data_IF_497923008954
#
_entry.id   IF_497923008954
#
_cell.length_a   1.000
_cell.length_b   1.000
_cell.length_c   1.000
_cell.angle_alpha   90.00
_cell.angle_beta   90.00
_cell.angle_gamma   90.00
#
_symmetry.space_group_name_H-M   'P 1'
#
loop_
_entity.id
_entity.type
_entity.pdbx_description
1 polymer ?
#
# COMPACT_ATOMS: atom_id res chain seq x y z
N UNK A 1 35.69 43.92 47.69
CA UNK A 1 36.00 42.69 47.56
C UNK A 1 34.70 41.84 46.72
N UNK A 2 33.82 41.78 45.58
CA UNK A 2 33.10 41.19 45.16
C UNK A 2 32.85 39.82 44.68
N UNK A 3 32.61 38.79 45.19
CA UNK A 3 32.70 37.89 44.30
C UNK A 3 31.74 37.51 43.22
N UNK A 4 31.62 37.26 42.34
CA UNK A 4 31.07 37.23 41.22
C UNK A 4 30.79 35.50 40.91
N UNK A 5 29.84 34.81 41.31
CA UNK A 5 29.50 33.13 40.98
C UNK A 5 28.89 32.99 40.01
N UNK A 6 30.05 32.84 39.04
CA UNK A 6 29.29 32.38 37.53
C UNK A 6 29.03 30.87 37.69
N UNK A 7 27.23 31.02 37.38
CA UNK A 7 26.52 29.42 37.35
C UNK A 7 26.82 29.26 36.00
N UNK A 8 27.22 28.03 35.50
CA UNK A 8 27.24 27.77 34.80
C UNK A 8 26.16 25.98 34.44
N UNK A 9 25.33 26.84 33.86
CA UNK A 9 24.03 26.28 33.11
C UNK A 9 24.31 25.13 32.41
N UNK A 10 24.35 23.94 32.53
CA UNK A 10 24.72 23.01 31.55
C UNK A 10 23.08 22.52 30.64
N UNK A 11 23.07 22.94 29.58
CA UNK A 11 21.73 22.99 28.53
C UNK A 11 22.05 21.41 28.31
N UNK A 12 21.80 20.60 28.33
CA UNK A 12 21.32 19.25 28.15
C UNK A 12 20.34 19.13 27.14
N UNK A 13 21.00 19.29 25.36
CA UNK A 13 20.12 18.79 24.43
C UNK A 13 19.85 17.95 24.31
N UNK A 14 18.84 17.32 24.83
CA UNK A 14 18.30 15.64 24.73
C UNK A 14 18.07 16.04 23.33
N UNK A 15 18.78 15.06 22.07
CA UNK A 15 18.59 14.72 20.48
C UNK A 15 17.17 14.03 20.94
N UNK A 16 16.00 14.15 20.75
CA UNK A 16 15.14 13.27 20.74
C UNK A 16 15.63 13.00 19.16
N UNK A 17 15.79 11.53 18.89
CA UNK A 17 15.50 10.61 17.60
C UNK A 17 14.49 10.77 17.53
N UNK A 18 13.77 11.08 16.37
CA UNK A 18 12.53 10.98 15.79
C UNK A 18 12.99 9.54 15.51
N UNK A 19 12.38 8.19 16.11
CA UNK A 19 11.99 6.86 15.58
C UNK A 19 11.05 6.75 14.40
N UNK A 20 11.41 7.23 13.34
CA UNK A 20 10.33 6.85 12.22
C UNK A 20 9.81 5.63 12.65
N UNK A 21 9.14 5.17 13.25
CA UNK A 21 7.53 4.18 13.09
C UNK A 21 7.53 4.01 11.91
N UNK A 22 7.18 3.65 10.94
CA UNK A 22 6.24 3.23 10.12
C UNK A 22 4.92 2.58 10.75
N UNK A 23 4.31 3.46 11.55
CA UNK A 23 2.92 2.96 11.48
C UNK A 23 2.43 1.88 10.67
N UNK A 24 2.68 0.53 10.60
CA UNK A 24 1.50 -0.05 9.84
C UNK A 24 0.45 0.26 9.92
N UNK A 25 -0.30 1.44 9.54
CA UNK A 25 -2.09 1.34 9.93
C UNK A 25 -2.70 0.90 9.27
N UNK A 26 -2.77 -0.97 9.75
CA UNK A 26 -4.12 -1.43 8.81
C UNK A 26 -5.18 -1.23 9.19
N UNK A 27 -6.03 -1.06 8.04
CA UNK A 27 -7.23 0.07 8.11
C UNK A 27 -8.31 -1.47 7.04
N UNK A 28 -8.56 -1.86 8.34
CA UNK A 28 -9.27 -3.02 8.55
C UNK A 28 -10.76 -2.60 8.08
N UNK A 29 -11.27 -3.02 6.93
CA UNK A 29 -12.72 -2.52 6.29
C UNK A 29 -13.46 -3.45 6.54
N UNK A 30 -14.38 -3.97 7.41
CA UNK A 30 -15.46 -4.81 7.11
C UNK A 30 -17.04 -4.36 5.97
N UNK A 31 -16.74 -4.99 4.95
CA UNK A 31 -17.30 -4.47 4.01
C UNK A 31 -19.36 -5.42 4.49
N UNK A 32 -20.36 -4.69 4.81
CA UNK A 32 -21.42 -6.26 5.13
C UNK A 32 -21.87 -5.96 3.72
N UNK A 33 -21.73 -7.43 2.77
CA UNK A 33 -22.79 -7.74 1.94
C UNK A 33 -24.05 -8.26 2.72
N UNK A 34 -25.35 -7.86 2.37
CA UNK A 34 -26.41 -8.48 2.39
C UNK A 34 -26.72 -9.20 1.37
N UNK A 35 -27.49 -10.24 2.16
CA UNK A 35 -28.08 -11.23 1.15
C UNK A 35 -27.46 -12.47 1.08
N UNK A 36 -28.33 -13.49 1.86
CA UNK A 36 -28.77 -15.18 0.91
C UNK A 36 -27.40 -16.26 0.22
N UNK A 37 -26.81 -17.19 1.63
CA UNK A 37 -25.66 -17.76 0.93
C UNK A 37 -24.11 -17.43 0.83
N UNK A 38 -23.42 -16.43 2.01
CA UNK A 38 -22.59 -15.78 1.63
C UNK A 38 -21.03 -15.72 2.39
N UNK A 39 -20.38 -15.98 1.69
CA UNK A 39 -18.93 -15.99 2.02
C UNK A 39 -18.38 -14.35 1.97
N UNK A 40 -18.51 -13.56 2.67
CA UNK A 40 -17.85 -12.55 3.52
C UNK A 40 -16.54 -12.31 2.97
N UNK A 41 -16.23 -11.60 2.13
CA UNK A 41 -14.51 -11.34 1.67
C UNK A 41 -14.22 -9.87 2.36
N UNK A 42 -13.24 -9.85 3.79
CA UNK A 42 -12.76 -9.04 3.96
C UNK A 42 -11.36 -8.68 3.89
N UNK A 43 -10.90 -7.73 3.46
CA UNK A 43 -9.13 -7.37 2.93
C UNK A 43 -8.82 -6.14 3.55
N UNK A 44 -7.47 -6.19 4.26
CA UNK A 44 -6.22 -4.93 4.32
C UNK A 44 -5.40 -4.55 3.87
N UNK A 45 -5.03 -3.78 2.96
CA UNK A 45 -4.15 -3.03 2.22
C UNK A 45 -2.85 -2.53 3.16
N UNK A 46 -2.14 -3.19 3.25
CA UNK A 46 -0.73 -2.97 4.93
C UNK A 46 0.37 -1.91 4.13
N UNK A 47 0.16 -1.58 2.27
CA UNK A 47 0.72 0.01 2.19
C UNK A 47 1.34 -0.40 1.20
N UNK A 48 2.33 0.79 0.51
CA UNK A 48 2.58 0.83 -1.00
C UNK A 48 4.23 0.52 -0.75
N UNK A 49 4.96 -0.68 -0.82
CA UNK A 49 6.38 -0.69 -0.77
C UNK A 49 7.08 -0.28 -2.19
N UNK A 50 7.87 1.01 -2.22
CA UNK A 50 8.82 0.96 -3.46
C UNK A 50 9.67 -0.06 -3.50
N UNK A 51 10.43 -0.79 -4.85
CA UNK A 51 11.19 -1.34 -5.27
C UNK A 51 12.96 -0.15 -5.23
N UNK A 52 13.45 0.04 -4.06
CA UNK A 52 14.91 1.02 -4.56
C UNK A 52 15.82 0.22 -5.81
N UNK A 53 15.34 1.61 -6.31
CA UNK A 53 16.97 1.42 -7.33
C UNK A 53 18.20 1.39 -6.71
N UNK A 54 19.14 0.00 -7.09
CA UNK A 54 20.43 0.02 -6.15
C UNK A 54 21.74 1.11 -6.74
N UNK A 55 21.21 1.07 -7.82
CA UNK A 55 22.26 2.25 -8.58
C UNK A 55 22.19 4.15 -8.25
N UNK A 56 21.04 3.97 -7.01
CA UNK A 56 21.04 5.45 -7.21
C UNK A 56 21.42 5.41 -5.32
N UNK A 57 22.09 6.50 -5.31
CA UNK A 57 22.61 7.06 -4.17
C UNK A 57 21.66 7.22 -3.24
N UNK A 58 21.08 6.83 -1.66
CA UNK A 58 20.00 6.98 -1.03
C UNK A 58 20.03 8.46 -0.58
N UNK A 59 20.89 9.31 -0.47
CA UNK A 59 20.78 10.65 -0.62
C UNK A 59 20.43 11.62 -1.48
N UNK A 60 20.30 11.13 -2.64
CA UNK A 60 19.88 11.20 -4.11
C UNK A 60 18.79 10.56 -4.67
N UNK A 61 17.92 9.74 -4.02
CA UNK A 61 16.98 9.32 -4.28
C UNK A 61 15.47 10.15 -3.62
N UNK A 62 14.86 10.00 -4.74
CA UNK A 62 13.51 10.67 -4.09
C UNK A 62 12.56 9.49 -4.68
N UNK A 63 11.70 9.08 -3.39
CA UNK A 63 10.60 7.99 -3.29
C UNK A 63 9.31 8.82 -4.87
N UNK A 64 8.83 7.48 -5.79
CA UNK A 64 7.28 7.33 -6.04
C UNK A 64 6.47 8.14 -5.32
N UNK A 65 5.43 9.11 -5.80
CA UNK A 65 4.18 8.94 -5.04
C UNK A 65 3.02 9.18 -6.03
N UNK A 66 2.26 8.91 -5.51
CA UNK A 66 0.59 9.06 -6.25
C UNK A 66 0.39 10.05 -5.73
N UNK A 67 -0.18 11.10 -7.27
CA UNK A 67 -1.32 12.25 -6.57
C UNK A 67 -1.88 12.16 -5.46
N UNK A 68 -1.77 13.21 -4.06
CA UNK A 68 -2.41 13.02 -3.11
C UNK A 68 -2.24 11.86 -2.32
N UNK A 69 -0.99 11.06 -2.41
CA UNK A 69 -0.55 10.34 -1.34
C UNK A 69 -1.06 9.26 -1.12
N UNK A 70 -0.42 7.84 -0.31
CA UNK A 70 -0.83 6.57 -0.62
C UNK A 70 -2.45 6.48 -0.13
N UNK A 71 -2.58 7.27 0.79
CA UNK A 71 -4.01 7.10 1.45
C UNK A 71 -5.00 7.12 0.56
N UNK A 72 -4.83 7.71 -0.21
CA UNK A 72 -5.42 8.39 -1.74
C UNK A 72 -5.38 7.07 -2.60
N UNK A 73 -4.41 6.51 -3.03
CA UNK A 73 -4.64 5.84 -3.81
C UNK A 73 -5.02 4.45 -3.23
N UNK A 74 -4.86 3.98 -1.58
CA UNK A 74 -5.59 3.02 -1.07
C UNK A 74 -7.41 3.03 -1.43
N UNK A 75 -7.61 4.15 -0.82
CA UNK A 75 -9.28 4.44 -1.00
C UNK A 75 -9.70 4.53 -2.57
N UNK A 76 -9.07 4.88 -3.76
CA UNK A 76 -9.40 4.60 -4.55
C UNK A 76 -9.53 3.11 -5.22
N UNK A 77 -8.23 2.44 -4.99
CA UNK A 77 -8.05 0.82 -5.29
C UNK A 77 -9.01 0.21 -3.93
N UNK A 78 -9.52 0.63 -3.25
CA UNK A 78 -10.95 -0.13 -2.75
C UNK A 78 -12.20 0.45 -3.26
N UNK A 79 -12.38 1.37 -3.30
CA UNK A 79 -13.61 1.54 -4.41
C UNK A 79 -13.49 0.95 -5.81
N UNK A 80 -12.17 0.40 -6.56
CA UNK A 80 -12.41 -0.23 -7.74
C UNK A 80 -12.42 -1.40 -7.15
N UNK A 81 -12.03 -2.42 -6.34
CA UNK A 81 -11.89 -3.72 -6.00
C UNK A 81 -13.21 -3.81 -5.32
N UNK A 82 -14.73 -2.81 -5.14
CA UNK A 82 -15.93 -3.10 -4.55
C UNK A 82 -16.30 -3.07 -5.63
N UNK A 83 -16.37 -2.12 -7.28
CA UNK A 83 -16.75 -2.30 -8.25
C UNK A 83 -16.75 -3.22 -9.28
N UNK A 84 -15.52 -3.98 -9.13
CA UNK A 84 -15.04 -4.34 -10.47
C UNK A 84 -14.72 -6.03 -9.69
N UNK A 85 -14.95 -6.45 -8.80
CA UNK A 85 -14.52 -7.72 -8.32
C UNK A 85 -15.90 -8.46 -7.65
N UNK A 86 -16.40 -9.26 -8.46
CA UNK A 86 -17.68 -10.10 -7.82
C UNK A 86 -17.20 -10.98 -6.70
N UNK A 87 -17.28 -10.60 -5.28
CA UNK A 87 -16.71 -10.90 -3.60
C UNK A 87 -17.72 -12.35 -3.70
N UNK A 88 -19.23 -12.42 -4.31
CA UNK A 88 -19.71 -13.75 -4.25
C UNK A 88 -19.40 -15.21 -4.57
N UNK A 89 -18.08 -14.96 -5.41
CA UNK A 89 -17.65 -16.04 -6.18
C UNK A 89 -16.23 -16.63 -5.74
N UNK A 90 -16.01 -15.96 -5.21
CA UNK A 90 -14.33 -15.85 -4.35
C UNK A 90 -14.61 -16.31 -2.86
N UNK A 91 -13.96 -17.72 -2.92
CA UNK A 91 -12.82 -17.81 -1.48
C UNK A 91 -11.85 -17.78 -1.45
N UNK A 92 -11.37 -16.41 -0.41
CA UNK A 92 -9.98 -15.59 -0.89
C UNK A 92 -9.18 -15.88 0.85
N UNK A 93 -8.20 -16.57 1.09
CA UNK A 93 -7.75 -16.52 2.40
C UNK A 93 -5.72 -16.13 1.56
N UNK A 94 -5.59 -15.25 2.38
CA UNK A 94 -3.59 -14.53 2.63
C UNK A 94 -3.49 -13.14 2.04
N UNK A 95 -2.03 -13.12 1.72
CA UNK A 95 -1.37 -12.53 1.35
C UNK A 95 -1.32 -12.34 -0.08
N UNK A 96 -2.11 -11.28 -0.91
CA UNK A 96 -1.62 -10.90 -1.90
C UNK A 96 -0.79 -9.89 -2.33
N UNK A 97 -0.42 -9.42 -3.82
CA UNK A 97 0.44 -8.42 -4.02
C UNK A 97 0.00 -8.14 -5.05
N UNK A 98 -0.19 -6.16 -5.77
CA UNK A 98 -0.01 -5.84 -6.90
C UNK A 98 1.26 -4.98 -7.34
N UNK A 99 1.95 -5.59 -8.08
CA UNK A 99 3.38 -5.04 -8.89
C UNK A 99 2.94 -3.97 -9.72
N UNK A 100 3.09 -2.44 -9.40
CA UNK A 100 3.02 -1.71 -10.60
C UNK A 100 4.40 -0.83 -10.98
N UNK A 101 4.18 -1.00 -12.34
CA UNK A 101 5.45 -0.33 -13.35
C UNK A 101 5.21 0.90 -13.66
N UNK A 102 5.60 1.83 -13.54
CA UNK A 102 5.91 3.56 -13.70
C UNK A 102 7.09 3.61 -14.24
N UNK A 103 6.16 4.02 -15.54
CA UNK A 103 7.53 4.61 -16.46
C UNK A 103 8.30 6.31 -15.85
N UNK A 104 9.68 6.45 -16.35
CA UNK A 104 10.20 8.35 -15.73
C UNK A 104 9.59 9.17 -15.82
N UNK A 105 8.12 9.06 -17.39
CA UNK A 105 7.24 10.22 -17.36
C UNK A 105 5.85 9.73 -16.14
N UNK A 106 6.09 8.63 -15.27
CA UNK A 106 5.15 9.21 -14.38
C UNK A 106 4.11 8.25 -14.54
N UNK A 107 3.86 7.40 -15.55
CA UNK A 107 2.93 6.80 -16.59
C UNK A 107 2.56 5.13 -15.72
N UNK A 108 1.65 4.62 -15.35
CA UNK A 108 1.71 3.64 -14.93
C UNK A 108 1.46 2.74 -16.34
N UNK A 109 2.34 2.07 -16.40
CA UNK A 109 3.08 0.92 -17.45
C UNK A 109 2.27 -0.28 -17.38
N UNK A 110 2.87 -1.21 -16.42
CA UNK A 110 2.24 -2.58 -16.12
C UNK A 110 1.68 -2.60 -14.83
N UNK A 111 0.99 -3.58 -14.77
CA UNK A 111 0.57 -3.86 -13.55
C UNK A 111 0.32 -5.66 -13.19
N UNK A 112 0.95 -6.33 -12.87
CA UNK A 112 0.65 -7.48 -12.40
C UNK A 112 0.31 -8.05 -10.65
N UNK A 113 -0.58 -9.18 -10.32
CA UNK A 113 -0.98 -9.42 -9.61
C UNK A 113 -0.50 -10.98 -8.84
N UNK A 114 -0.33 -11.25 -7.98
CA UNK A 114 0.22 -12.61 -7.45
C UNK A 114 -0.07 -12.91 -5.88
N UNK A 115 0.16 -13.41 -5.32
CA UNK A 115 0.87 -15.29 -5.65
C UNK A 115 0.09 -15.80 -6.98
N UNK A 116 0.56 -16.43 -7.83
CA UNK A 116 -0.22 -17.27 -8.38
C UNK A 116 -0.43 -18.56 -7.70
N UNK A 117 -1.46 -19.34 -7.57
CA UNK A 117 -2.01 -20.39 -6.69
C UNK A 117 -3.09 -21.26 -7.58
N UNK A 118 -3.15 -22.40 -7.01
CA UNK A 118 -4.42 -23.15 -7.95
C UNK A 118 -5.37 -22.31 -7.70
N UNK A 119 -6.58 -22.51 -8.89
CA UNK A 119 -7.81 -21.50 -9.00
C UNK A 119 -7.66 -20.21 -8.70
N UNK A 120 -6.16 -19.36 -9.15
CA UNK A 120 -6.43 -17.36 -8.25
C UNK A 120 -6.52 -16.72 -9.43
N UNK A 121 -6.68 -17.17 -10.92
CA UNK A 121 -6.48 -16.73 -12.03
C UNK A 121 -7.71 -15.64 -12.27
N UNK A 122 -8.95 -16.23 -11.97
CA UNK A 122 -9.64 -15.07 -12.50
C UNK A 122 -9.83 -14.09 -11.44
N UNK A 123 -9.13 -13.92 -9.85
CA UNK A 123 -9.23 -12.98 -8.90
C UNK A 123 -8.08 -12.48 -8.83
N UNK A 124 -6.80 -13.30 -9.33
CA UNK A 124 -5.85 -11.89 -9.84
C UNK A 124 -5.86 -11.38 -10.92
N UNK A 125 -7.20 -11.46 -12.13
CA UNK A 125 -7.43 -11.00 -13.40
C UNK A 125 -7.98 -9.89 -12.50
N UNK A 126 -9.04 -10.20 -12.17
CA UNK A 126 -10.18 -9.03 -11.34
C UNK A 126 -9.37 -7.63 -10.12
N UNK A 127 -8.50 -8.51 -9.78
CA UNK A 127 -7.79 -7.71 -9.12
C UNK A 127 -6.32 -6.38 -9.56
N UNK A 128 -6.49 -6.91 -10.72
CA UNK A 128 -5.12 -6.72 -11.73
C UNK A 128 -5.54 -5.63 -12.45
N UNK A 129 -7.23 -5.78 -13.18
CA UNK A 129 -7.93 -4.79 -13.31
C UNK A 129 -8.44 -3.70 -13.10
N UNK A 130 -8.62 -3.85 -11.44
CA UNK A 130 -9.12 -2.64 -10.71
C UNK A 130 -7.90 -2.18 -9.86
N UNK A 131 -6.94 -2.85 -10.18
CA UNK A 131 -5.41 -1.56 -9.55
C UNK A 131 -4.90 -0.87 -10.89
N UNK A 132 -5.45 -1.52 -12.29
CA UNK A 132 -5.28 -0.42 -13.12
C UNK A 132 -6.27 0.58 -13.53
N UNK A 133 -7.61 0.67 -13.19
CA UNK A 133 -8.38 1.05 -13.28
C UNK A 133 -8.57 2.57 -12.37
N UNK A 134 -7.30 2.44 -11.01
CA UNK A 134 -7.16 3.58 -10.08
C UNK A 134 -6.15 4.46 -11.45
N UNK A 135 -5.98 5.56 -11.31
CA UNK A 135 -5.35 6.37 -11.61
C UNK A 135 -4.10 5.95 -12.01
N UNK A 136 -3.78 6.23 -13.21
CA UNK A 136 -2.13 5.92 -14.51
C UNK A 136 -1.27 6.92 -14.14
N UNK A 137 -1.53 8.34 -13.51
CA UNK A 137 -0.70 9.04 -13.46
C UNK A 137 0.10 9.01 -11.90
N UNK A 138 1.50 9.28 -11.64
CA UNK A 138 2.11 9.30 -11.01
C UNK A 138 3.04 10.46 -10.86
N UNK A 139 3.89 10.86 -9.59
CA UNK A 139 4.88 11.59 -9.87
C UNK A 139 5.89 10.35 -9.57
N UNK A 140 7.43 10.84 -10.37
CA UNK A 140 7.92 9.58 -10.75
C UNK A 140 9.33 9.75 -9.66
N UNK A 141 9.86 8.04 -9.28
CA UNK A 141 10.85 8.68 -8.43
C UNK A 141 12.19 9.63 -9.71
N UNK A 142 12.68 9.75 -8.35
CA UNK A 142 14.03 10.43 -9.02
C UNK A 142 15.18 10.26 -8.13
N UNK A 143 16.91 10.13 -9.36
CA UNK A 143 17.48 9.82 -9.06
C UNK A 143 18.44 11.34 -9.17
N UNK A 144 18.93 11.94 -9.06
CA UNK A 144 19.62 13.13 -8.71
C UNK A 144 19.49 14.18 -9.48
N UNK A 145 17.75 14.31 -8.97
CA UNK A 145 16.85 15.30 -9.69
C UNK A 145 15.98 14.57 -11.52
N UNK A 146 16.82 13.69 -11.96
CA UNK A 146 16.64 12.94 -12.95
C UNK A 146 15.16 11.65 -12.75
N UNK A 147 14.42 11.90 -13.33
CA UNK A 147 13.39 10.79 -13.32
C UNK A 147 14.03 9.35 -13.93
N UNK A 148 13.19 8.93 -12.86
CA UNK A 148 13.83 7.15 -13.61
C UNK A 148 12.59 6.14 -13.38
N UNK A 149 13.13 5.04 -14.29
CA UNK A 149 11.15 4.12 -13.72
C UNK A 149 11.68 3.71 -12.28
N UNK A 150 9.98 2.96 -12.27
CA UNK A 150 9.87 2.55 -10.56
C UNK A 150 9.00 1.54 -10.81
N UNK A 151 9.41 0.71 -9.10
CA UNK A 151 8.27 -0.38 -9.25
C UNK A 151 8.39 -0.06 -7.93
N UNK A 152 6.68 -0.47 -7.71
CA UNK A 152 5.62 -0.33 -6.22
C UNK A 152 5.49 -1.53 -6.09
N UNK A 153 5.08 -2.16 -5.12
CA UNK A 153 4.38 -3.31 -4.58
C UNK A 153 3.25 -3.01 -3.82
N UNK A 154 2.21 -3.38 -3.61
CA UNK A 154 1.07 -2.93 -2.56
C UNK A 154 0.50 -4.97 -2.39
N UNK A 155 0.76 -4.86 -0.48
CA UNK A 155 0.24 -5.94 0.14
C UNK A 155 -1.07 -5.92 0.18
N UNK A 156 -2.12 -7.13 0.14
CA UNK A 156 -3.27 -6.57 0.33
C UNK A 156 -3.70 -8.65 1.17
N UNK A 157 -3.96 -8.43 2.49
CA UNK A 157 -4.53 -9.73 3.32
C UNK A 157 -5.56 -9.84 2.77
N UNK A 158 -6.15 -10.82 2.70
CA UNK A 158 -7.87 -11.08 1.69
C UNK A 158 -8.11 -12.22 3.39
N UNK A 159 -9.14 -12.06 3.59
CA UNK A 159 -9.84 -13.09 4.72
C UNK A 159 -11.17 -13.39 4.11
N UNK A 160 -11.61 -14.83 3.75
CA UNK A 160 -13.05 -15.26 3.44
C UNK A 160 -13.65 -15.72 4.92
N UNK A 161 -14.47 -15.43 5.21
CA UNK A 161 -15.93 -16.49 6.38
C UNK A 161 -16.62 -16.88 5.61
N UNK A 162 -16.36 -18.23 5.87
CA UNK A 162 -17.68 -18.68 5.18
C UNK A 162 -18.94 -19.26 6.33
N UNK A 163 -19.91 -18.88 6.83
CA UNK A 163 -21.05 -19.24 7.00
C UNK A 163 -21.82 -19.74 6.82
N UNK A 164 -21.43 -21.35 7.20
CA UNK A 164 -22.12 -22.33 7.31
C UNK A 164 -23.63 -21.85 8.21
N UNK A 165 -24.82 -22.05 7.45
CA UNK A 165 -26.27 -22.08 7.72
C UNK A 165 -26.48 -23.64 8.61
N UNK A 166 -25.65 -24.32 9.48
CA UNK A 166 -25.89 -25.36 10.10
C UNK A 166 -26.82 -24.97 11.16
N UNK A 167 -27.95 -24.46 10.87
CA UNK A 167 -29.11 -24.54 11.66
C UNK A 167 -30.32 -25.37 11.02
N UNK A 168 -30.52 -26.74 11.09
CA UNK A 168 -32.08 -27.00 10.37
C UNK A 168 -32.13 -27.54 11.77
#
# INVERSE_FOLDING_TARGET
>A
MKSILFSLSLLISTLAFAQNNDVEESLNIDIPMADASTSSVTYSVRGIYQIKDESCNPSQFKSLRYPGGTDKYIKELKEKLQQNVNWSTYSINGLFFVKLDINKDGILSKVEAGPKVANSEPFLKDLKDAATKVGKTWIPAKCNGTPIDSKAILKIDFSSMTYDNAFN
#
